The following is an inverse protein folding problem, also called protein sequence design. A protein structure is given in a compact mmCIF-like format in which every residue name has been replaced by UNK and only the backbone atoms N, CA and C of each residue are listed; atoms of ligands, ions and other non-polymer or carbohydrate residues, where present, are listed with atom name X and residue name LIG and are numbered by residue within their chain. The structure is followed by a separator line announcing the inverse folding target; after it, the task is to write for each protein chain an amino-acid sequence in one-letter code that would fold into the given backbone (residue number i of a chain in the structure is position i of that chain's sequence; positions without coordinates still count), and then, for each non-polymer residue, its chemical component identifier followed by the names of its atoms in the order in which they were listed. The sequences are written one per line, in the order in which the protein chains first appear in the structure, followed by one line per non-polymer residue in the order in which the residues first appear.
data_IF_854630828978
#
_entry.id   IF_854630828978
#
_cell.length_a   1.000
_cell.length_b   1.000
_cell.length_c   1.000
_cell.angle_alpha   90.00
_cell.angle_beta   90.00
_cell.angle_gamma   90.00
#
_symmetry.space_group_name_H-M   'P 1'
#
loop_
_entity.id
_entity.type
_entity.pdbx_description
1 polymer ?
#
# COMPACT_ATOMS: atom_id res chain seq x y z
N UNK A 1 -4.32 -11.25 -2.70
CA UNK A 1 -4.81 -11.83 -1.31
C UNK A 1 -6.54 -12.03 -1.27
N UNK A 2 -6.47 -13.46 -1.19
CA UNK A 2 -8.54 -13.77 -1.92
C UNK A 2 -8.87 -13.45 -0.32
N UNK A 3 -8.39 -13.35 1.06
CA UNK A 3 -8.82 -13.60 1.58
C UNK A 3 -9.69 -12.35 2.36
N UNK A 4 -9.56 -10.81 1.52
CA UNK A 4 -10.33 -10.02 1.71
C UNK A 4 -11.93 -9.82 0.97
N UNK A 5 -11.31 -11.28 -0.15
CA UNK A 5 -13.14 -11.10 0.03
C UNK A 5 -14.30 -11.89 1.34
N UNK A 6 -13.79 -12.57 2.04
CA UNK A 6 -14.26 -12.92 2.98
C UNK A 6 -14.39 -11.86 4.11
N UNK A 7 -13.06 -10.81 3.98
CA UNK A 7 -13.02 -10.26 5.34
C UNK A 7 -12.18 -8.83 5.16
N UNK A 8 -13.02 -7.93 4.65
CA UNK A 8 -12.54 -6.93 3.46
C UNK A 8 -12.80 -5.83 5.18
N UNK A 9 -12.86 -5.77 6.05
CA UNK A 9 -12.17 -5.06 7.27
C UNK A 9 -11.11 -4.99 7.36
N UNK A 10 -10.13 -5.86 6.71
CA UNK A 10 -8.62 -6.06 7.46
C UNK A 10 -7.89 -5.15 6.52
N UNK A 11 -8.40 -4.37 5.67
CA UNK A 11 -8.00 -3.39 5.28
C UNK A 11 -7.91 -2.09 6.27
N UNK A 12 -8.83 -1.94 6.84
CA UNK A 12 -9.10 -0.85 8.13
C UNK A 12 -8.00 -1.04 9.31
N UNK A 13 -7.97 -2.57 9.60
CA UNK A 13 -7.84 -3.00 10.72
C UNK A 13 -6.09 -3.19 11.14
N UNK A 14 -5.63 -3.88 9.62
CA UNK A 14 -4.45 -4.35 9.81
C UNK A 14 -3.77 -3.74 7.69
N UNK A 15 -4.08 -2.47 8.28
CA UNK A 15 -3.40 -1.90 6.81
C UNK A 15 -2.22 -2.74 6.10
N UNK A 16 -1.28 -2.34 6.86
CA UNK A 16 -0.09 -2.75 6.56
C UNK A 16 0.71 -4.25 6.56
N UNK A 17 -0.80 -5.08 7.32
CA UNK A 17 0.01 -6.72 7.51
C UNK A 17 -1.25 -7.11 6.51
N UNK A 18 -2.42 -8.07 7.02
CA UNK A 18 -3.27 -8.96 6.19
C UNK A 18 -3.93 -7.93 5.43
N UNK A 19 -4.04 -7.00 5.46
CA UNK A 19 -4.62 -5.94 4.67
C UNK A 19 -4.24 -5.41 3.20
N UNK A 20 -3.07 -6.29 2.78
CA UNK A 20 -2.22 -6.30 1.33
C UNK A 20 -3.21 -6.23 0.38
N UNK A 21 -3.38 -5.89 -1.03
CA UNK A 21 -4.29 -6.16 -1.93
C UNK A 21 -3.62 -7.03 -3.11
N UNK A 22 -2.84 -6.57 -3.41
CA UNK A 22 -2.49 -7.29 -4.72
C UNK A 22 -0.73 -7.28 -4.46
N UNK A 23 0.64 -8.43 -5.19
CA UNK A 23 1.36 -8.07 -5.01
C UNK A 23 1.99 -8.52 -7.01
N UNK A 24 2.88 -6.94 -6.94
CA UNK A 24 3.19 -7.01 -7.92
C UNK A 24 4.84 -6.97 -8.46
N UNK A 25 5.59 -7.82 -9.64
CA UNK A 25 6.86 -7.64 -10.02
C UNK A 25 6.88 -6.60 -10.85
N UNK A 26 7.39 -5.48 -10.39
CA UNK A 26 8.13 -4.45 -11.02
C UNK A 26 8.40 -4.74 -12.14
N UNK A 27 8.51 -4.50 -13.44
CA UNK A 27 9.38 -4.35 -15.00
C UNK A 27 10.56 -3.68 -14.69
N UNK A 28 10.19 -2.37 -14.51
CA UNK A 28 11.43 -1.55 -14.28
C UNK A 28 11.27 -0.85 -12.97
N UNK A 29 12.69 -1.49 -11.87
CA UNK A 29 12.76 -0.96 -10.68
C UNK A 29 13.41 0.52 -10.21
N UNK A 30 13.27 0.89 -11.48
CA UNK A 30 13.56 2.29 -11.96
C UNK A 30 12.70 3.49 -11.35
N UNK A 31 11.46 2.98 -11.54
CA UNK A 31 9.97 3.42 -11.35
C UNK A 31 9.69 3.83 -9.73
N UNK A 32 10.45 2.94 -8.43
CA UNK A 32 11.02 3.37 -7.52
C UNK A 32 11.05 4.42 -6.99
N UNK A 33 11.63 5.56 -7.75
CA UNK A 33 13.13 6.24 -7.59
C UNK A 33 11.85 7.54 -7.55
N UNK A 34 10.63 7.44 -8.33
CA UNK A 34 9.61 8.44 -8.62
C UNK A 34 8.34 8.89 -7.67
N UNK A 35 8.52 7.45 -6.61
CA UNK A 35 7.90 7.39 -5.80
C UNK A 35 8.17 8.49 -4.56
N UNK A 36 7.25 8.59 -4.35
CA UNK A 36 7.10 9.32 -2.48
C UNK A 36 7.55 8.84 -1.01
N UNK A 37 8.95 9.43 -0.41
CA UNK A 37 9.17 8.49 0.72
C UNK A 37 8.16 8.96 2.38
N UNK A 38 8.43 8.87 2.98
CA UNK A 38 7.12 8.36 4.32
C UNK A 38 7.23 10.16 4.59
N UNK A 39 8.11 11.05 4.55
CA UNK A 39 8.63 11.93 4.73
C UNK A 39 7.49 13.03 3.91
N UNK A 40 7.68 13.09 3.04
CA UNK A 40 7.35 13.63 1.36
C UNK A 40 5.75 13.48 1.50
N UNK A 41 5.22 12.08 1.46
CA UNK A 41 3.73 11.15 1.68
C UNK A 41 3.22 11.94 2.93
N UNK A 42 3.91 12.26 4.26
CA UNK A 42 3.24 13.04 5.43
C UNK A 42 2.43 14.40 5.07
N UNK A 43 3.94 14.97 4.18
CA UNK A 43 3.89 16.38 3.89
C UNK A 43 2.43 16.64 3.38
N UNK A 44 1.82 15.94 2.33
CA UNK A 44 0.74 15.92 1.59
C UNK A 44 -0.49 15.94 2.25
N UNK A 45 0.03 15.15 3.70
CA UNK A 45 -1.63 14.90 4.34
C UNK A 45 -1.84 16.45 5.35
N UNK A 46 -2.81 17.04 4.69
CA UNK A 46 -3.75 18.11 5.32
C UNK A 46 -4.95 17.84 6.08
N UNK A 47 -5.55 17.88 6.76
CA UNK A 47 -6.66 17.41 7.85
C UNK A 47 -7.45 18.84 7.15
#
# INVERSE_FOLDING_TARGET
NDTLEDAPEKVNNTPYGDGWMIEIKAENPSELDDLMDNNAYLGTLKG
#
